data_IF_610844196637
#
_entry.id   IF_610844196637
#
_cell.length_a   1.000
_cell.length_b   1.000
_cell.length_c   1.000
_cell.angle_alpha   90.00
_cell.angle_beta   90.00
_cell.angle_gamma   90.00
#
_symmetry.space_group_name_H-M   'P 1'
#
loop_
_entity.id
_entity.type
_entity.pdbx_description
1 polymer ?
#
# COMPACT_ATOMS: atom_id res chain seq x y z
N UNK A 1 -8.07 67.86 0.94
CA UNK A 1 -7.91 66.83 1.93
C UNK A 1 -8.00 65.27 1.88
N UNK A 2 -6.62 64.65 1.72
CA UNK A 2 -7.12 63.02 1.10
C UNK A 2 -8.03 62.08 1.96
N UNK A 3 -8.77 61.74 1.12
CA UNK A 3 -9.29 60.20 2.16
C UNK A 3 -9.44 58.83 1.38
N UNK A 4 -8.49 58.10 2.28
CA UNK A 4 -7.97 56.73 1.84
C UNK A 4 -9.43 55.86 2.34
N UNK A 5 -10.16 54.85 1.15
CA UNK A 5 -10.95 54.23 1.54
C UNK A 5 -10.38 52.77 1.37
N UNK A 6 -10.24 51.75 2.79
CA UNK A 6 -9.66 50.41 1.98
C UNK A 6 -10.48 49.61 1.92
N UNK A 7 -10.12 48.97 1.43
CA UNK A 7 -11.09 47.54 0.89
C UNK A 7 -9.77 46.97 0.33
N UNK A 8 -9.78 45.65 1.04
CA UNK A 8 -8.67 44.38 0.57
C UNK A 8 -8.23 44.12 -0.40
N UNK A 9 -7.03 44.24 -1.12
CA UNK A 9 -5.91 43.93 -2.50
C UNK A 9 -6.81 45.27 -3.54
N UNK A 10 -7.25 46.34 -3.22
CA UNK A 10 -6.89 47.39 -4.24
C UNK A 10 -6.68 48.90 -3.42
N UNK A 11 -5.62 49.62 -3.84
CA UNK A 11 -5.42 50.75 -3.62
C UNK A 11 -6.17 51.56 -4.93
N UNK A 12 -7.00 52.42 -4.05
CA UNK A 12 -7.33 53.34 -4.71
C UNK A 12 -7.26 54.91 -4.80
N UNK A 13 -6.33 55.83 -5.52
CA UNK A 13 -5.98 57.19 -5.94
C UNK A 13 -7.40 58.21 -5.97
N UNK A 14 -7.60 58.83 -5.47
CA UNK A 14 -8.85 59.69 -6.35
C UNK A 14 -7.79 61.17 -6.23
N UNK A 15 -8.44 62.05 -7.18
CA UNK A 15 -7.74 63.33 -7.23
C UNK A 15 -8.57 64.28 -6.42
N UNK A 16 -8.42 65.56 -6.54
CA UNK A 16 -9.16 66.66 -5.73
C UNK A 16 -10.88 66.88 -6.11
N UNK A 17 -11.11 66.54 -7.24
CA UNK A 17 -12.46 66.25 -7.53
C UNK A 17 -13.32 64.43 -7.42
N UNK A 18 -12.61 64.09 -6.84
CA UNK A 18 -13.28 62.79 -6.74
C UNK A 18 -12.38 61.32 -7.89
N UNK A 19 -12.20 62.08 -8.98
CA UNK A 19 -12.26 61.05 -10.19
C UNK A 19 -10.82 59.85 -9.84
N UNK A 20 -10.83 58.97 -10.26
CA UNK A 20 -9.96 57.94 -9.98
C UNK A 20 -8.78 58.09 -11.18
N UNK A 21 -7.72 57.82 -10.02
CA UNK A 21 -6.75 58.42 -10.75
C UNK A 21 -5.41 57.12 -10.86
N UNK A 22 -5.94 56.31 -10.25
CA UNK A 22 -4.84 54.90 -10.95
C UNK A 22 -5.25 53.49 -9.66
N UNK A 23 -5.49 52.45 -10.37
CA UNK A 23 -6.24 51.40 -9.59
C UNK A 23 -4.89 50.64 -9.31
N UNK A 24 -3.58 50.66 -8.95
CA UNK A 24 -2.77 49.39 -8.40
C UNK A 24 -3.39 48.09 -8.53
N UNK A 25 -4.33 47.08 -9.38
CA UNK A 25 -4.06 46.06 -8.73
C UNK A 25 -3.28 44.98 -9.15
N UNK A 26 -2.77 44.64 -7.74
CA UNK A 26 -1.63 43.32 -7.74
C UNK A 26 -1.71 42.33 -8.62
N UNK A 27 -1.24 42.69 -9.62
CA UNK A 27 -1.57 41.33 -10.30
C UNK A 27 -0.47 40.67 -9.80
N UNK A 28 -1.24 39.26 -10.06
CA UNK A 28 -0.57 37.83 -10.07
C UNK A 28 0.09 38.20 -11.88
N UNK A 29 1.62 37.67 -11.43
CA UNK A 29 2.23 37.69 -12.41
C UNK A 29 1.75 36.13 -12.97
N UNK A 30 0.91 35.89 -13.89
CA UNK A 30 0.66 34.89 -14.65
C UNK A 30 2.37 35.09 -15.62
N UNK A 31 2.75 33.68 -15.54
CA UNK A 31 4.36 33.54 -16.44
C UNK A 31 4.01 34.32 -18.02
N UNK A 32 4.81 35.26 -18.29
CA UNK A 32 4.92 36.00 -19.47
C UNK A 32 5.57 35.12 -20.78
N UNK A 33 6.29 33.96 -20.33
CA UNK A 33 7.24 32.99 -20.80
C UNK A 33 6.09 31.61 -20.95
N UNK A 34 5.54 30.96 -22.10
CA UNK A 34 5.44 29.61 -21.77
C UNK A 34 3.72 29.35 -21.69
N UNK A 35 3.27 28.16 -21.98
CA UNK A 35 2.18 27.86 -22.44
C UNK A 35 0.93 26.86 -21.45
N UNK A 36 1.65 26.80 -19.70
CA UNK A 36 1.04 25.69 -19.25
C UNK A 36 -0.14 26.65 -18.14
N UNK A 37 -0.26 27.83 -18.32
CA UNK A 37 -1.58 28.48 -17.53
C UNK A 37 -1.94 28.54 -16.03
N UNK A 38 -0.40 27.93 -15.67
CA UNK A 38 -0.06 28.02 -14.18
C UNK A 38 0.28 29.07 -13.34
N UNK A 39 0.34 29.68 -11.88
CA UNK A 39 0.87 30.35 -11.72
C UNK A 39 2.26 30.38 -11.47
N UNK A 40 3.10 31.60 -11.88
CA UNK A 40 5.09 31.89 -11.65
C UNK A 40 5.41 30.94 -10.52
N UNK A 41 4.51 31.66 -9.46
CA UNK A 41 5.11 30.48 -8.25
C UNK A 41 5.07 29.31 -8.39
N UNK A 42 4.11 28.94 -8.79
CA UNK A 42 3.93 27.22 -8.93
C UNK A 42 4.11 26.38 -9.97
N UNK A 43 5.03 27.00 -10.55
CA UNK A 43 5.66 26.66 -12.17
C UNK A 43 7.13 25.88 -11.88
N UNK A 44 7.35 24.69 -11.91
CA UNK A 44 8.57 23.84 -11.63
C UNK A 44 9.35 24.51 -12.96
N UNK A 45 8.82 24.34 -13.86
CA UNK A 45 9.96 24.46 -15.56
C UNK A 45 10.11 26.09 -15.58
N UNK A 46 9.60 27.15 -15.27
CA UNK A 46 9.89 28.63 -15.11
C UNK A 46 10.92 28.43 -13.54
N UNK A 47 11.21 28.10 -12.91
CA UNK A 47 11.63 28.53 -11.54
C UNK A 47 11.21 28.51 -10.35
N UNK A 48 9.72 28.12 -10.38
CA UNK A 48 8.84 29.14 -9.23
C UNK A 48 9.24 28.95 -8.26
N UNK A 49 8.90 30.27 -7.47
CA UNK A 49 9.40 30.19 -5.80
C UNK A 49 9.18 29.32 -4.58
N UNK A 50 8.45 28.25 -5.11
CA UNK A 50 7.96 27.09 -4.18
C UNK A 50 9.19 26.15 -4.74
N UNK A 51 10.09 26.20 -6.00
CA UNK A 51 10.77 24.87 -6.03
C UNK A 51 12.14 25.17 -6.16
N UNK A 52 13.33 24.61 -5.56
CA UNK A 52 14.52 24.75 -5.18
C UNK A 52 15.11 24.17 -7.12
N UNK A 53 16.78 24.78 -6.88
CA UNK A 53 17.50 24.28 -8.37
C UNK A 53 17.43 22.98 -8.45
N UNK A 54 17.30 21.80 -7.35
CA UNK A 54 17.08 20.53 -6.96
C UNK A 54 15.70 20.25 -7.82
N UNK A 55 14.62 21.15 -8.53
CA UNK A 55 13.46 20.69 -8.85
C UNK A 55 12.76 19.77 -8.25
N UNK A 56 13.00 20.21 -6.50
CA UNK A 56 11.86 19.63 -5.31
C UNK A 56 11.37 20.87 -4.73
N UNK A 57 10.39 20.64 -4.36
CA UNK A 57 9.55 21.89 -3.38
C UNK A 57 10.47 22.07 -2.45
N UNK A 58 10.81 23.44 -2.19
CA UNK A 58 11.91 23.78 -1.40
C UNK A 58 12.32 23.30 0.51
N UNK A 59 10.71 23.04 0.50
CA UNK A 59 10.86 23.25 1.99
C UNK A 59 10.49 21.71 2.19
N UNK A 60 10.89 20.99 1.52
CA UNK A 60 11.08 19.16 1.51
C UNK A 60 12.45 19.29 0.73
N UNK A 61 13.32 19.53 0.22
CA UNK A 61 14.72 19.54 -0.04
C UNK A 61 15.12 19.49 0.98
N UNK A 62 15.90 17.99 0.96
CA UNK A 62 16.81 17.84 2.07
C UNK A 62 18.09 18.96 1.93
N UNK A 63 18.49 19.00 0.89
CA UNK A 63 19.68 19.95 0.02
C UNK A 63 19.78 21.26 0.46
N UNK A 64 18.52 21.50 0.41
CA UNK A 64 18.39 22.71 0.85
C UNK A 64 18.19 23.48 2.29
N UNK A 65 18.21 22.03 2.94
CA UNK A 65 18.08 22.29 4.31
C UNK A 65 16.31 22.75 4.68
N UNK A 66 15.51 21.94 4.01
CA UNK A 66 13.47 22.16 4.02
C UNK A 66 13.23 22.08 5.36
N UNK A 67 12.66 22.55 5.98
CA UNK A 67 12.51 22.47 7.27
C UNK A 67 11.09 20.97 7.67
N UNK A 68 10.58 20.72 6.43
CA UNK A 68 9.86 19.31 6.91
C UNK A 68 11.02 18.14 6.55
N UNK A 69 11.70 18.19 6.35
CA UNK A 69 12.74 16.84 6.15
C UNK A 69 13.52 17.11 7.56
N UNK A 70 13.96 16.53 7.97
CA UNK A 70 15.04 16.17 9.33
C UNK A 70 16.70 15.59 8.56
N UNK A 71 17.68 15.54 9.52
CA UNK A 71 18.98 15.16 9.03
C UNK A 71 19.02 14.10 8.06
N UNK A 72 18.22 13.32 9.10
CA UNK A 72 18.11 11.70 8.84
C UNK A 72 17.51 11.41 7.64
N UNK A 73 16.84 12.64 6.71
CA UNK A 73 16.27 12.26 5.87
C UNK A 73 14.73 12.05 5.67
N UNK A 74 13.97 11.72 6.98
CA UNK A 74 12.74 11.25 6.84
C UNK A 74 11.91 12.75 6.89
N UNK A 75 10.97 12.34 6.58
CA UNK A 75 9.71 14.02 7.07
C UNK A 75 10.22 14.27 8.66
N UNK A 76 10.25 15.39 9.72
CA UNK A 76 10.58 15.69 10.47
C UNK A 76 9.51 15.16 11.37
N UNK A 77 8.40 15.44 11.07
CA UNK A 77 7.13 15.06 11.39
C UNK A 77 6.28 13.59 12.10
N UNK A 78 7.79 12.63 10.82
CA UNK A 78 7.38 10.98 11.35
C UNK A 78 8.77 10.50 11.97
N UNK A 79 9.74 11.01 12.12
CA UNK A 79 10.74 10.73 12.47
C UNK A 79 11.26 10.34 13.76
N UNK A 80 11.18 9.11 14.05
CA UNK A 80 11.21 8.44 15.73
C UNK A 80 12.17 9.56 16.15
N UNK A 81 14.00 9.15 15.81
CA UNK A 81 15.10 10.18 16.05
C UNK A 81 14.82 11.46 16.81
N UNK A 82 13.86 11.80 15.53
CA UNK A 82 13.89 13.54 16.23
C UNK A 82 12.73 13.64 16.86
N UNK A 83 11.72 13.11 17.45
CA UNK A 83 10.90 12.99 17.98
C UNK A 83 9.47 13.81 17.33
N UNK A 84 9.52 13.15 16.21
CA UNK A 84 8.37 13.69 15.50
C UNK A 84 6.92 13.95 15.88
N UNK A 85 6.48 15.01 15.59
CA UNK A 85 4.94 15.00 16.36
C UNK A 85 4.13 13.94 16.11
N UNK A 86 4.44 13.32 15.13
CA UNK A 86 3.00 12.27 14.43
C UNK A 86 3.43 10.75 15.14
N UNK A 87 4.58 10.56 15.84
CA UNK A 87 5.54 9.26 16.72
C UNK A 87 4.75 9.26 18.14
N UNK A 88 4.27 8.62 18.29
CA UNK A 88 3.91 8.74 20.02
C UNK A 88 5.28 7.91 20.77
N UNK A 89 5.13 8.31 22.14
CA UNK A 89 6.28 7.38 23.15
C UNK A 89 5.96 6.22 22.46
N UNK A 90 5.19 5.23 22.17
CA UNK A 90 5.61 3.72 21.85
C UNK A 90 5.99 3.37 20.30
N UNK A 91 6.69 4.16 20.01
CA UNK A 91 7.24 4.47 18.28
C UNK A 91 6.46 4.09 17.80
N UNK A 92 5.27 4.03 17.80
CA UNK A 92 3.89 3.94 16.37
C UNK A 92 3.59 5.43 15.81
N UNK A 93 2.55 5.48 15.07
CA UNK A 93 1.68 6.60 14.66
C UNK A 93 0.95 6.70 15.45
N UNK A 94 0.77 7.61 16.30
CA UNK A 94 -0.18 8.42 17.12
C UNK A 94 -1.52 7.90 16.56
N UNK A 95 -2.19 7.85 15.57
CA UNK A 95 -3.36 7.40 14.67
C UNK A 95 -3.51 6.15 14.98
N UNK A 96 -2.66 5.39 15.01
CA UNK A 96 -2.53 4.05 14.68
C UNK A 96 -2.22 3.78 16.00
N UNK A 97 -1.63 4.19 17.28
CA UNK A 97 -1.35 3.47 18.10
C UNK A 97 -2.71 3.02 19.02
N UNK A 98 -3.16 1.70 19.43
CA UNK A 98 -3.39 1.71 20.45
C UNK A 98 -3.63 1.61 21.65
N UNK A 99 -2.42 1.85 22.13
CA UNK A 99 -2.30 2.22 23.45
C UNK A 99 -2.38 3.84 23.92
N UNK A 100 -2.49 4.50 22.75
CA UNK A 100 -2.58 5.99 22.21
C UNK A 100 -3.98 6.72 22.20
N UNK A 101 -5.07 5.49 22.04
CA UNK A 101 -6.07 5.66 21.45
C UNK A 101 -6.15 5.96 20.45
N UNK A 102 -5.40 5.95 19.45
CA UNK A 102 -4.92 6.28 17.75
C UNK A 102 -6.43 6.12 17.13
N UNK A 103 -6.88 7.54 16.65
CA UNK A 103 -8.07 7.32 15.76
C UNK A 103 -8.34 6.69 14.78
N UNK A 104 -7.53 6.08 14.03
CA UNK A 104 -7.43 4.97 13.19
C UNK A 104 -7.98 3.57 13.60
N UNK A 105 -7.67 3.42 14.70
CA UNK A 105 -7.80 2.08 15.41
C UNK A 105 -9.04 1.92 16.13
N UNK A 106 -9.95 0.84 16.66
CA UNK A 106 -11.24 0.84 16.91
C UNK A 106 -10.88 0.26 18.45
N UNK A 107 -11.23 -0.07 19.33
CA UNK A 107 -11.77 -0.90 20.83
C UNK A 107 -11.70 -2.08 20.46
N UNK A 108 -11.51 -2.86 19.28
CA UNK A 108 -11.24 -4.04 18.80
C UNK A 108 -9.75 -4.22 18.70
N UNK A 109 -8.78 -3.49 18.55
CA UNK A 109 -7.54 -3.58 18.20
C UNK A 109 -7.67 -3.04 16.83
N UNK A 110 -8.30 -3.32 15.85
CA UNK A 110 -8.31 -3.26 14.45
C UNK A 110 -8.31 -1.87 13.42
N UNK A 111 -8.09 -1.82 12.72
CA UNK A 111 -8.29 -0.89 11.71
C UNK A 111 -9.81 0.05 11.62
N UNK A 112 -10.27 0.88 12.03
CA UNK A 112 -11.74 1.18 12.17
C UNK A 112 -12.12 0.86 10.71
N UNK A 113 -11.39 1.42 9.47
CA UNK A 113 -11.68 1.72 8.04
C UNK A 113 -12.19 0.03 8.11
N UNK A 114 -11.60 -1.34 8.33
CA UNK A 114 -11.62 -2.60 7.86
C UNK A 114 -12.37 -3.43 9.27
N UNK A 115 -12.96 -2.50 10.13
CA UNK A 115 -13.34 -3.78 11.34
C UNK A 115 -14.94 -3.52 10.99
N UNK A 116 -15.49 -4.90 11.19
CA UNK A 116 -16.66 -5.14 10.41
C UNK A 116 -17.73 -4.57 12.04
N UNK A 117 -17.23 -5.06 12.87
CA UNK A 117 -17.96 -4.65 14.06
C UNK A 117 -18.49 -3.44 14.57
N UNK A 118 -17.65 -2.58 14.29
CA UNK A 118 -17.89 -1.00 14.56
C UNK A 118 -18.54 -0.57 13.11
N UNK A 119 -19.02 -0.98 12.00
CA UNK A 119 -19.11 -0.82 10.77
C UNK A 119 -18.15 -0.20 9.76
N UNK A 120 -17.27 -0.40 9.60
CA UNK A 120 -16.06 0.50 9.14
C UNK A 120 -16.30 0.18 7.56
N UNK A 121 -16.08 1.87 6.97
CA UNK A 121 -16.39 2.19 5.52
C UNK A 121 -15.80 1.81 4.81
N UNK A 122 -14.67 1.11 4.52
CA UNK A 122 -13.85 -0.15 4.26
C UNK A 122 -14.80 -1.85 3.73
N UNK A 123 -15.93 -2.06 5.04
CA UNK A 123 -16.54 -3.16 5.15
C UNK A 123 -17.91 -2.96 4.37
N UNK A 124 -18.36 -3.88 3.26
CA UNK A 124 -19.61 -3.71 2.37
C UNK A 124 -20.35 -4.23 3.58
N UNK A 125 -21.60 -4.36 2.60
CA UNK A 125 -23.14 -5.16 2.83
C UNK A 125 -22.91 -6.49 3.38
N UNK A 126 -22.65 -6.87 2.68
CA UNK A 126 -22.44 -7.95 2.40
C UNK A 126 -21.38 -8.94 3.04
N UNK A 127 -20.34 -7.85 4.41
CA UNK A 127 -19.51 -7.93 4.79
C UNK A 127 -18.34 -8.52 4.29
N UNK A 128 -17.74 -8.23 3.20
CA UNK A 128 -16.21 -8.18 2.56
C UNK A 128 -16.27 -6.84 2.89
N UNK A 129 -14.79 -6.54 2.75
CA UNK A 129 -14.02 -5.84 2.15
C UNK A 129 -14.68 -4.92 0.58
N UNK A 130 -14.50 -3.62 0.67
CA UNK A 130 -15.69 -3.37 -0.46
C UNK A 130 -14.58 -3.58 -2.05
N UNK A 131 -13.71 -2.72 -2.01
CA UNK A 131 -13.15 -3.07 -2.96
C UNK A 131 -13.06 -4.29 -3.42
N UNK A 132 -12.70 -5.07 -2.63
CA UNK A 132 -12.89 -7.11 -3.23
C UNK A 132 -14.25 -7.76 -3.47
N UNK A 133 -15.35 -6.58 -3.14
CA UNK A 133 -16.60 -7.22 -3.54
C UNK A 133 -17.12 -7.49 -4.22
N UNK A 134 -17.30 -8.72 -5.43
CA UNK A 134 -17.89 -8.46 -6.67
C UNK A 134 -18.99 -7.93 -6.77
N UNK A 135 -20.73 -8.25 -5.51
CA UNK A 135 -21.70 -8.15 -5.40
C UNK A 135 -21.96 -6.19 -6.06
N UNK A 136 -20.62 -5.75 -4.84
CA UNK A 136 -20.79 -4.09 -4.70
C UNK A 136 -19.82 -3.48 -6.11
N UNK A 137 -19.05 -4.49 -7.31
CA UNK A 137 -18.40 -3.60 -8.19
C UNK A 137 -17.27 -3.39 -7.86
N UNK A 138 -16.89 -3.77 -6.40
CA UNK A 138 -15.27 -3.28 -5.61
C UNK A 138 -14.08 -2.95 -6.72
N UNK A 139 -13.66 -2.19 -6.79
CA UNK A 139 -12.36 -1.61 -7.71
C UNK A 139 -11.14 -2.81 -7.89
N UNK A 140 -11.06 -3.83 -6.81
CA UNK A 140 -9.95 -4.71 -7.40
C UNK A 140 -10.67 -5.89 -8.09
N UNK A 141 -12.20 -6.15 -8.64
CA UNK A 141 -12.38 -7.11 -9.00
C UNK A 141 -13.19 -6.17 -10.72
N UNK A 142 -12.80 -7.50 -11.06
CA UNK A 142 -13.24 -6.91 -12.70
C UNK A 142 -14.62 -7.59 -13.17
N UNK A 143 -15.01 -7.27 -14.46
CA UNK A 143 -16.67 -7.39 -14.83
C UNK A 143 -16.51 -9.03 -15.31
N UNK A 144 -15.51 -9.50 -15.59
CA UNK A 144 -15.45 -10.89 -15.01
C UNK A 144 -15.40 -11.62 -13.72
N UNK A 145 -15.32 -11.20 -12.71
CA UNK A 145 -15.64 -11.59 -11.52
C UNK A 145 -14.14 -11.83 -10.51
N UNK A 146 -13.32 -11.70 -11.70
CA UNK A 146 -11.59 -11.90 -11.30
C UNK A 146 -10.56 -10.60 -10.58
N UNK A 147 -9.84 -11.08 -9.78
CA UNK A 147 -9.33 -9.77 -9.38
C UNK A 147 -8.46 -9.31 -10.50
N UNK A 148 -8.88 -7.46 -10.33
CA UNK A 148 -8.71 -6.88 -11.98
C UNK A 148 -7.00 -7.43 -12.19
N UNK A 149 -6.15 -7.44 -11.37
CA UNK A 149 -4.67 -7.03 -11.00
C UNK A 149 -4.47 -8.63 -11.71
N UNK A 150 -5.19 -9.93 -11.45
CA UNK A 150 -4.93 -11.29 -12.06
C UNK A 150 -5.42 -11.43 -13.45
N UNK A 151 -6.72 -10.99 -14.02
CA UNK A 151 -7.53 -11.25 -14.68
C UNK A 151 -6.91 -11.09 -16.16
N UNK A 152 -6.84 -12.24 -17.00
CA UNK A 152 -6.26 -11.58 -18.14
C UNK A 152 -6.80 -11.21 -19.24
N UNK A 153 -8.23 -11.62 -19.18
CA UNK A 153 -9.16 -11.10 -20.03
C UNK A 153 -9.28 -8.81 -19.90
N UNK A 154 -8.64 -8.68 -18.70
CA UNK A 154 -8.68 -7.02 -18.71
C UNK A 154 -7.33 -6.91 -18.71
N UNK A 155 -5.69 -7.54 -19.48
CA UNK A 155 -4.61 -6.98 -19.37
C UNK A 155 -4.28 -7.13 -17.54
N UNK A 156 -4.63 -7.73 -16.63
CA UNK A 156 -4.55 -7.26 -15.63
C UNK A 156 -2.53 -6.76 -15.03
N UNK A 157 -2.48 -6.21 -14.11
CA UNK A 157 -0.99 -5.96 -13.95
C UNK A 157 -0.06 -7.15 -13.77
N UNK A 158 -1.05 -8.03 -13.21
CA UNK A 158 0.06 -8.86 -12.66
C UNK A 158 0.39 -10.35 -13.49
N UNK A 159 -0.37 -9.95 -14.75
CA UNK A 159 -0.11 -11.11 -15.82
C UNK A 159 0.47 -10.26 -17.07
N UNK A 160 1.56 -10.93 -17.28
CA UNK A 160 2.46 -10.37 -18.85
C UNK A 160 1.58 -10.57 -19.78
N UNK A 161 2.35 -10.18 -21.10
CA UNK A 161 1.64 -10.61 -22.42
C UNK A 161 1.89 -11.48 -22.91
N UNK A 162 2.63 -12.96 -22.67
CA UNK A 162 2.35 -13.59 -22.57
C UNK A 162 1.62 -14.89 -22.09
N UNK A 163 0.79 -14.09 -20.74
CA UNK A 163 -0.67 -14.74 -20.57
C UNK A 163 -0.15 -15.57 -18.97
N UNK A 164 0.79 -15.43 -18.52
CA UNK A 164 1.81 -16.30 -17.44
C UNK A 164 1.55 -14.77 -15.92
N UNK A 165 1.81 -14.68 -15.30
CA UNK A 165 2.11 -14.04 -14.04
C UNK A 165 2.88 -13.94 -14.37
N UNK A 166 3.23 -12.13 -14.20
CA UNK A 166 4.86 -11.03 -14.65
C UNK A 166 5.74 -11.92 -13.68
N UNK A 167 5.76 -11.82 -11.98
CA UNK A 167 6.85 -12.16 -11.25
C UNK A 167 7.20 -13.91 -11.63
N UNK A 168 6.44 -14.81 -12.46
CA UNK A 168 6.71 -16.48 -12.88
C UNK A 168 6.76 -16.33 -14.50
N UNK A 169 6.82 -15.39 -14.94
CA UNK A 169 7.49 -15.79 -16.24
C UNK A 169 8.68 -15.14 -17.10
N UNK A 170 9.47 -16.48 -17.18
CA UNK A 170 10.78 -16.44 -17.93
C UNK A 170 11.29 -15.27 -18.69
N UNK A 171 10.50 -15.12 -19.61
CA UNK A 171 10.55 -14.10 -20.86
C UNK A 171 10.55 -12.59 -20.22
N UNK A 172 9.90 -12.28 -19.17
CA UNK A 172 9.74 -11.16 -18.20
C UNK A 172 10.67 -10.72 -17.53
N UNK A 173 11.44 -11.63 -17.35
CA UNK A 173 12.53 -11.41 -16.10
C UNK A 173 11.96 -11.72 -14.66
N UNK A 174 10.65 -12.43 -14.47
CA UNK A 174 9.90 -12.35 -13.32
C UNK A 174 10.83 -12.75 -12.21
N UNK A 175 10.91 -11.96 -11.29
CA UNK A 175 11.73 -12.14 -9.70
C UNK A 175 11.44 -12.76 -9.01
N UNK A 176 10.41 -14.23 -9.40
CA UNK A 176 10.27 -15.62 -8.91
C UNK A 176 10.86 -16.87 -9.20
N UNK A 177 11.39 -16.62 -10.52
CA UNK A 177 12.30 -17.40 -11.60
C UNK A 177 13.38 -17.51 -11.45
N UNK A 178 14.19 -18.26 -10.89
CA UNK A 178 16.15 -18.03 -11.62
C UNK A 178 16.26 -18.74 -13.01
N UNK A 179 17.71 -18.23 -13.02
CA UNK A 179 18.55 -19.10 -14.42
C UNK A 179 18.23 -20.48 -14.57
N UNK A 180 17.77 -21.64 -13.38
CA UNK A 180 17.93 -22.73 -13.80
C UNK A 180 16.28 -22.88 -14.45
N UNK A 181 15.57 -21.99 -14.39
CA UNK A 181 13.98 -22.59 -15.19
C UNK A 181 12.73 -22.62 -13.77
N UNK A 182 13.47 -22.52 -12.26
CA UNK A 182 12.87 -22.79 -11.34
C UNK A 182 11.98 -21.85 -10.13
N UNK A 183 10.89 -21.99 -9.40
CA UNK A 183 10.56 -20.94 -8.78
C UNK A 183 12.00 -20.65 -7.81
N UNK A 184 12.66 -19.80 -7.71
CA UNK A 184 13.80 -19.35 -7.01
C UNK A 184 13.62 -19.89 -5.66
N UNK A 185 13.00 -19.41 -4.71
CA UNK A 185 12.42 -20.15 -3.37
C UNK A 185 13.06 -21.63 -3.05
N UNK A 186 12.19 -21.95 -4.43
CA UNK A 186 12.54 -23.96 -3.97
C UNK A 186 13.69 -24.37 -5.07
N UNK A 187 14.73 -23.39 -5.68
CA UNK A 187 15.89 -23.98 -6.13
C UNK A 187 16.63 -24.56 -5.36
N UNK A 188 17.06 -25.40 -6.15
CA UNK A 188 18.40 -25.89 -4.63
C UNK A 188 19.84 -25.75 -5.15
N UNK A 189 19.79 -25.27 -6.15
CA UNK A 189 21.13 -24.47 -6.67
C UNK A 189 21.40 -23.01 -6.54
N UNK A 190 19.93 -22.50 -6.02
CA UNK A 190 20.38 -21.18 -5.97
C UNK A 190 20.27 -20.39 -4.28
N UNK A 191 20.09 -22.00 -3.51
CA UNK A 191 19.81 -21.95 -1.89
C UNK A 191 18.48 -21.18 -1.65
N UNK A 192 17.47 -21.80 -2.63
CA UNK A 192 16.35 -21.41 -2.16
C UNK A 192 15.86 -20.85 -1.04
N UNK A 193 15.14 -20.25 -0.03
CA UNK A 193 15.18 -20.23 1.03
C UNK A 193 14.03 -21.56 1.21
N UNK A 194 13.25 -22.08 0.88
CA UNK A 194 12.29 -22.76 0.91
C UNK A 194 13.01 -24.38 1.25
N UNK A 195 14.30 -24.81 0.74
CA UNK A 195 15.02 -25.61 0.93
C UNK A 195 16.10 -25.58 2.02
N UNK A 196 16.26 -26.55 2.54
CA UNK A 196 17.01 -26.79 3.93
C UNK A 196 18.55 -27.44 3.79
N UNK A 197 19.42 -27.07 4.55
CA UNK A 197 21.02 -27.73 4.18
C UNK A 197 20.75 -29.53 3.89
N UNK A 198 19.66 -30.05 4.55
CA UNK A 198 19.51 -31.56 3.56
C UNK A 198 19.24 -31.25 2.37
N UNK A 199 18.75 -30.74 1.42
CA UNK A 199 18.64 -30.30 0.46
C UNK A 199 16.91 -30.83 0.01
N UNK A 200 16.42 -30.84 0.97
CA UNK A 200 14.46 -30.96 1.26
C UNK A 200 13.96 -29.85 1.57
N UNK A 201 12.55 -29.22 1.10
CA UNK A 201 11.85 -28.58 1.26
C UNK A 201 12.21 -28.30 2.91
N UNK A 202 12.32 -26.94 3.39
CA UNK A 202 12.32 -26.97 5.07
C UNK A 202 10.84 -27.20 5.69
N UNK A 203 9.83 -26.76 4.82
CA UNK A 203 8.28 -27.54 5.80
C UNK A 203 8.29 -28.88 5.81
N UNK A 204 8.97 -29.92 4.94
CA UNK A 204 8.67 -31.29 4.69
C UNK A 204 9.94 -31.56 5.79
N UNK A 205 11.29 -31.37 6.37
CA UNK A 205 12.15 -31.53 6.78
C UNK A 205 12.25 -32.02 8.21
N UNK A 206 12.24 -33.36 8.67
CA UNK A 206 12.32 -33.67 9.53
C UNK A 206 13.26 -33.58 10.65
N UNK A 207 14.76 -33.29 9.61
CA UNK A 207 15.77 -32.77 10.49
C UNK A 207 15.71 -31.05 11.42
N UNK A 208 14.86 -30.59 9.98
CA UNK A 208 15.15 -28.85 10.63
C UNK A 208 13.87 -28.65 11.52
N UNK A 209 12.94 -29.43 12.20
CA UNK A 209 11.59 -28.96 12.57
C UNK A 209 10.59 -28.45 11.48
N UNK A 210 10.33 -29.44 9.93
CA UNK A 210 9.64 -28.58 9.40
C UNK A 210 8.14 -28.49 9.49
N UNK A 211 7.50 -27.12 9.48
CA UNK A 211 6.14 -26.98 10.35
C UNK A 211 4.85 -28.08 9.43
N UNK A 212 5.21 -28.96 8.34
CA UNK A 212 4.18 -29.89 7.99
C UNK A 212 4.54 -31.35 8.72
N UNK A 213 5.57 -31.10 9.57
CA UNK A 213 6.04 -32.83 10.50
C UNK A 213 5.46 -32.28 11.69
N UNK A 214 4.68 -33.04 11.97
CA UNK A 214 4.52 -33.78 13.87
C UNK A 214 5.13 -34.01 14.72
N UNK A 215 5.15 -33.74 15.98
CA UNK A 215 5.86 -34.55 16.90
C UNK A 215 5.72 -36.12 16.63
N UNK A 216 5.50 -36.97 15.89
CA UNK A 216 5.15 -38.74 15.94
C UNK A 216 6.39 -38.57 14.88
N UNK A 217 6.51 -37.27 14.07
CA UNK A 217 7.52 -37.56 13.21
C UNK A 217 7.01 -37.75 11.88
N UNK A 218 5.51 -37.64 11.44
CA UNK A 218 4.81 -37.97 10.44
C UNK A 218 4.46 -36.60 9.79
N UNK A 219 3.67 -36.72 8.48
CA UNK A 219 3.43 -35.40 8.02
C UNK A 219 1.96 -34.80 8.96
N UNK A 220 1.68 -34.08 9.27
CA UNK A 220 0.87 -33.32 10.18
C UNK A 220 -0.62 -33.67 9.46
N UNK A 221 -0.51 -33.47 8.40
CA UNK A 221 -1.91 -34.03 7.69
C UNK A 221 -2.17 -35.06 7.96
N UNK A 222 -1.50 -36.02 7.50
CA UNK A 222 -1.52 -37.60 7.74
C UNK A 222 -1.03 -38.55 8.73
N UNK A 223 -1.28 -37.77 10.09
CA UNK A 223 -0.81 -38.33 11.14
C UNK A 223 -2.58 -38.22 11.90
N UNK A 224 -2.77 -39.83 11.99
CA UNK A 224 -3.75 -40.43 12.85
C UNK A 224 -3.51 -39.72 14.02
N UNK A 225 -2.64 -39.63 14.80
CA UNK A 225 -2.97 -39.12 16.00
C UNK A 225 -3.24 -37.85 16.41
N UNK A 226 -2.91 -36.62 15.58
CA UNK A 226 -3.01 -35.69 15.57
C UNK A 226 -4.49 -35.48 14.80
N UNK A 227 -5.29 -35.98 14.32
CA UNK A 227 -6.06 -35.69 13.70
C UNK A 227 -5.83 -35.12 12.32
N UNK A 228 -5.35 -35.36 11.79
CA UNK A 228 -4.59 -34.70 10.31
C UNK A 228 -5.67 -34.63 9.39
N UNK A 229 -5.84 -33.49 8.69
CA UNK A 229 -6.84 -33.40 7.94
C UNK A 229 -7.11 -34.42 6.88
N UNK A 230 -5.98 -34.94 6.48
CA UNK A 230 -6.12 -36.01 5.42
C UNK A 230 -7.10 -37.47 5.94
N UNK A 231 -7.04 -37.13 7.46
CA UNK A 231 -7.72 -38.82 8.32
C UNK A 231 -9.29 -38.34 8.69
N UNK A 232 -10.45 -39.18 8.26
CA UNK A 232 -11.73 -39.19 8.41
C UNK A 232 -11.88 -39.30 10.03
N UNK A 233 -13.18 -39.49 10.52
CA UNK A 233 -13.34 -39.56 11.80
C UNK A 233 -13.63 -41.07 12.25
N UNK A 234 -13.26 -41.87 11.04
CA UNK A 234 -13.34 -42.89 11.25
C UNK A 234 -11.80 -43.90 10.69
N UNK A 235 -10.66 -42.92 11.35
CA UNK A 235 -9.67 -42.86 11.70
C UNK A 235 -8.94 -43.70 10.36
N UNK A 236 -9.51 -43.61 9.17
CA UNK A 236 -8.70 -44.00 8.24
C UNK A 236 -8.83 -42.70 7.04
N UNK A 237 -7.57 -43.03 5.96
CA UNK A 237 -7.42 -42.09 4.92
C UNK A 237 -8.96 -41.19 4.30
N UNK A 238 -9.29 -40.10 4.35
CA UNK A 238 -10.85 -39.70 3.50
C UNK A 238 -10.85 -40.27 2.49
N UNK A 239 -9.62 -39.79 1.61
CA UNK A 239 -9.87 -40.48 0.32
C UNK A 239 -9.83 -42.16 0.31
N UNK A 240 -9.67 -42.53 1.09
CA UNK A 240 -9.87 -44.30 0.62
C UNK A 240 -10.93 -44.97 1.90
N UNK A 241 -11.87 -44.09 3.02
CA UNK A 241 -12.72 -44.29 3.70
C UNK A 241 -14.06 -44.65 2.72
N UNK A 242 -14.34 -45.91 2.41
CA UNK A 242 -15.85 -45.87 1.13
C UNK A 242 -16.48 -45.28 2.31
N UNK A 243 -17.02 -45.22 3.39
CA UNK A 243 -17.87 -44.27 4.49
C UNK A 243 -17.87 -43.27 3.66
N UNK A 244 -16.73 -42.31 3.79
CA UNK A 244 -16.80 -41.09 3.49
C UNK A 244 -16.39 -40.54 1.57
N UNK A 245 -16.35 -42.11 1.11
CA UNK A 245 -16.21 -41.43 -0.77
C UNK A 245 -17.85 -41.50 -0.52
N UNK A 246 -18.75 -42.22 -0.41
CA UNK A 246 -20.35 -42.05 -0.69
C UNK A 246 -20.79 -41.14 -0.05
N UNK A 247 -20.34 -40.29 0.63
CA UNK A 247 -20.81 -39.02 1.76
C UNK A 247 -21.09 -37.92 0.71
N UNK A 248 -22.59 -37.35 0.69
CA UNK A 248 -22.52 -35.99 0.06
C UNK A 248 -21.25 -34.84 0.32
N UNK A 249 -20.68 -34.19 -0.60
CA UNK A 249 -19.67 -33.36 -0.61
C UNK A 249 -20.75 -32.21 -0.14
N UNK A 250 -20.36 -31.53 1.15
CA UNK A 250 -21.44 -30.06 1.30
C UNK A 250 -20.87 -28.89 0.30
#
# INVERSE_FOLDING_TARGET
MKTTIWRPNVRVTLDEYGEVVDTESGGEEVCSASPHGRQRRYCKECGGALFCEHGRVRYQCKECGGGSICEHGRQRSYCKECGGASICEHGRQRKQCKECGGASICEHGRQRYHCKECGGSGICKHGRQRSQCKECGGSSVCEHGRERSTCKECGGSSICEHGRRRSQCKECGGGSICEHDRIRSRCKECGGGSICEHGRQRSYCKECGGSQICEHGRQRQKCKECGGGSICEHGRRRNRCEECRDAPRP
#
